data_IF_277936482424
#
_entry.id   IF_277936482424
#
_cell.length_a   1.000
_cell.length_b   1.000
_cell.length_c   1.000
_cell.angle_alpha   90.00
_cell.angle_beta   90.00
_cell.angle_gamma   90.00
#
_symmetry.space_group_name_H-M   'P 1'
#
loop_
_entity.id
_entity.type
_entity.pdbx_description
1 polymer ?
#
# COMPACT_ATOMS: atom_id res chain seq x y z
N UNK A 1 22.49 -1.59 14.30
CA UNK A 1 22.02 -0.72 15.21
C UNK A 1 20.90 -1.65 16.07
N UNK A 2 20.99 -2.57 16.95
CA UNK A 2 19.81 -3.76 17.38
C UNK A 2 19.13 -2.48 18.25
N UNK A 3 17.82 -1.91 17.75
CA UNK A 3 17.72 -1.46 19.47
C UNK A 3 16.14 -1.94 19.92
N UNK A 4 16.51 -2.01 21.21
CA UNK A 4 15.52 -2.86 21.91
C UNK A 4 14.87 -1.92 22.66
N UNK A 5 15.36 -0.40 22.51
CA UNK A 5 14.40 0.32 22.64
C UNK A 5 15.08 1.99 21.53
N UNK A 6 14.20 2.37 20.99
CA UNK A 6 14.19 3.30 20.56
C UNK A 6 12.73 4.15 21.46
N UNK A 7 13.09 4.70 22.32
CA UNK A 7 12.37 5.78 22.81
C UNK A 7 11.23 6.81 21.75
N UNK A 8 9.72 6.38 21.59
CA UNK A 8 9.32 7.13 20.88
C UNK A 8 9.79 8.66 21.62
N UNK A 9 9.57 9.50 20.46
CA UNK A 9 9.89 11.65 20.83
C UNK A 9 8.86 11.10 21.76
N UNK A 10 8.86 11.54 22.95
CA UNK A 10 8.03 12.16 23.77
C UNK A 10 6.58 12.17 23.26
N UNK A 11 5.85 11.40 23.61
CA UNK A 11 4.26 11.26 22.89
C UNK A 11 3.75 12.78 22.69
N UNK A 12 3.57 13.34 21.98
CA UNK A 12 3.04 14.55 21.38
C UNK A 12 1.54 14.22 22.00
N UNK A 13 1.28 15.20 22.22
CA UNK A 13 -0.43 14.94 23.10
C UNK A 13 -1.51 14.71 21.85
N UNK A 14 -1.64 12.88 22.17
CA UNK A 14 -2.28 12.75 21.09
C UNK A 14 -3.68 13.54 21.24
N UNK A 15 -4.15 14.30 20.59
CA UNK A 15 -4.96 14.88 19.83
C UNK A 15 -6.30 13.78 19.81
N UNK A 16 -7.61 13.74 20.04
CA UNK A 16 -8.67 12.66 20.41
C UNK A 16 -8.76 12.49 18.33
N UNK A 17 -8.70 11.45 18.31
CA UNK A 17 -9.34 11.31 16.73
C UNK A 17 -10.47 11.86 16.00
N UNK A 18 -9.86 12.46 14.74
CA UNK A 18 -11.17 12.73 14.42
C UNK A 18 -11.90 11.69 13.48
N UNK A 19 -13.25 11.73 13.26
CA UNK A 19 -13.87 10.23 12.98
C UNK A 19 -14.47 10.99 11.96
N UNK A 20 -14.20 11.26 10.31
CA UNK A 20 -15.08 11.45 9.59
C UNK A 20 -16.57 10.83 9.70
N UNK A 21 -18.15 11.92 9.34
CA UNK A 21 -19.64 11.45 10.04
C UNK A 21 -19.53 10.90 8.59
N UNK A 22 -19.08 11.74 7.15
CA UNK A 22 -19.82 11.22 5.74
C UNK A 22 -18.46 11.23 5.36
N UNK A 23 -19.05 10.43 3.79
CA UNK A 23 -17.56 10.07 2.92
C UNK A 23 -16.99 11.75 2.40
N UNK A 24 -17.81 12.55 2.17
CA UNK A 24 -17.05 13.76 1.77
C UNK A 24 -16.37 14.36 2.60
N UNK A 25 -16.82 14.12 4.06
CA UNK A 25 -15.48 14.38 5.16
C UNK A 25 -14.30 13.93 5.23
N UNK A 26 -14.67 12.46 5.15
CA UNK A 26 -13.42 11.75 4.64
C UNK A 26 -12.15 12.51 3.57
N UNK A 27 -13.01 12.81 2.63
CA UNK A 27 -12.18 13.68 1.49
C UNK A 27 -11.41 14.50 1.68
N UNK A 28 -12.64 15.53 2.81
CA UNK A 28 -11.79 16.70 3.06
C UNK A 28 -10.46 16.85 4.29
N UNK A 29 -10.57 15.53 5.41
CA UNK A 29 -9.47 15.13 6.34
C UNK A 29 -8.62 14.50 5.28
N UNK A 30 -8.53 14.01 4.27
CA UNK A 30 -7.40 13.54 3.63
C UNK A 30 -6.95 14.95 3.19
N UNK A 31 -7.51 15.51 2.73
CA UNK A 31 -6.68 16.85 1.87
C UNK A 31 -6.16 17.80 2.89
N UNK A 32 -6.66 18.23 4.09
CA UNK A 32 -6.31 18.80 5.30
C UNK A 32 -5.25 17.93 6.01
N UNK A 33 -4.90 16.74 5.47
CA UNK A 33 -3.98 15.53 5.96
C UNK A 33 -2.86 15.77 5.02
N UNK A 34 -3.25 15.60 3.71
CA UNK A 34 -2.11 15.89 2.57
C UNK A 34 -1.45 17.74 2.50
N UNK A 35 -2.10 18.07 2.94
CA UNK A 35 -1.44 19.81 3.13
C UNK A 35 0.15 19.70 3.60
N UNK A 36 -0.49 19.38 5.40
CA UNK A 36 0.66 18.91 6.42
C UNK A 36 1.21 18.22 5.70
N UNK A 37 1.07 16.79 5.71
CA UNK A 37 2.52 15.99 5.27
C UNK A 37 3.08 16.39 4.10
N UNK A 38 2.64 17.01 3.14
CA UNK A 38 3.19 17.63 1.88
C UNK A 38 4.57 19.02 2.81
N UNK A 39 4.29 19.61 3.66
CA UNK A 39 5.05 20.38 4.29
C UNK A 39 6.24 19.47 4.72
N UNK A 40 6.12 18.48 5.44
CA UNK A 40 6.99 17.49 5.78
C UNK A 40 7.88 17.17 4.87
N UNK A 41 7.18 16.68 3.65
CA UNK A 41 7.73 16.19 2.63
C UNK A 41 8.66 17.10 2.09
N UNK A 42 8.43 18.41 1.62
CA UNK A 42 8.87 19.18 0.93
C UNK A 42 10.77 19.24 1.74
N UNK A 43 10.69 19.06 3.13
CA UNK A 43 11.84 19.73 3.67
C UNK A 43 12.70 18.32 3.68
N UNK A 44 13.64 18.47 2.97
CA UNK A 44 14.76 17.72 2.86
C UNK A 44 15.18 17.05 4.23
N UNK A 45 15.50 17.43 5.27
CA UNK A 45 16.13 17.29 6.54
C UNK A 45 14.97 16.54 7.29
N UNK A 46 13.26 16.58 7.04
CA UNK A 46 12.38 16.17 7.54
C UNK A 46 12.27 14.93 6.90
N UNK A 47 12.19 14.82 5.38
CA UNK A 47 12.00 13.56 5.03
C UNK A 47 12.75 12.32 5.00
N UNK A 48 14.20 13.10 5.48
CA UNK A 48 14.97 11.35 6.31
C UNK A 48 14.80 11.23 7.48
N UNK A 49 14.00 11.92 8.28
CA UNK A 49 13.54 11.07 9.66
C UNK A 49 12.36 10.47 9.08
N UNK A 50 12.41 9.25 10.36
CA UNK A 50 11.16 7.93 10.47
C UNK A 50 9.91 8.96 10.30
N UNK A 51 8.91 8.57 9.41
CA UNK A 51 7.92 9.16 9.52
C UNK A 51 6.77 9.66 10.59
N UNK A 52 6.99 9.46 11.67
CA UNK A 52 6.03 9.38 13.07
C UNK A 52 5.07 10.28 12.78
N UNK A 53 5.28 11.93 12.32
CA UNK A 53 4.32 12.78 12.73
C UNK A 53 3.32 12.40 11.46
N UNK A 54 3.84 12.40 10.15
CA UNK A 54 2.76 11.72 9.30
C UNK A 54 2.09 10.36 9.27
N UNK A 55 2.44 9.58 10.21
CA UNK A 55 1.24 8.24 10.39
C UNK A 55 0.73 8.96 11.60
N UNK A 56 0.87 9.62 12.24
CA UNK A 56 0.33 9.93 13.27
C UNK A 56 -0.69 11.33 12.87
N UNK A 57 -0.44 12.12 11.81
CA UNK A 57 -1.85 13.09 11.29
C UNK A 57 -2.58 11.90 10.42
N UNK A 58 -2.59 10.84 9.77
CA UNK A 58 -2.95 9.62 8.68
C UNK A 58 -4.34 9.48 10.56
N UNK A 59 -3.29 9.00 11.60
CA UNK A 59 -4.11 7.92 12.41
C UNK A 59 -5.25 9.77 13.10
N UNK A 60 -4.33 10.53 13.17
CA UNK A 60 -5.77 11.86 14.01
C UNK A 60 -6.91 12.57 13.52
N UNK A 61 -6.34 12.35 11.51
CA UNK A 61 -7.67 12.65 11.10
C UNK A 61 -8.91 11.59 10.72
N UNK A 62 -8.21 10.35 11.88
CA UNK A 62 -9.23 9.21 11.25
C UNK A 62 -8.92 8.66 9.89
N UNK A 63 -8.36 8.46 9.48
CA UNK A 63 -8.19 7.92 7.60
C UNK A 63 -8.06 6.94 7.76
N UNK A 64 -7.38 6.33 9.04
CA UNK A 64 -7.18 4.96 9.56
C UNK A 64 -8.17 3.58 9.50
N UNK A 65 -9.50 4.82 9.87
CA UNK A 65 -10.70 4.25 10.17
C UNK A 65 -11.87 4.11 9.04
N UNK A 66 -11.74 4.73 8.08
CA UNK A 66 -12.64 5.27 7.08
C UNK A 66 -13.33 3.95 6.42
N UNK A 67 -12.52 2.55 6.60
CA UNK A 67 -12.91 1.31 6.00
C UNK A 67 -13.65 0.21 6.91
N UNK A 68 -13.71 0.45 8.50
CA UNK A 68 -14.15 0.15 9.57
C UNK A 68 -15.55 0.17 9.26
N UNK A 69 -16.25 -0.91 8.89
CA UNK A 69 -17.83 -1.06 8.90
C UNK A 69 -18.98 -0.69 9.37
N UNK A 70 -19.75 0.21 9.21
CA UNK A 70 -20.68 0.59 10.00
C UNK A 70 -21.42 0.10 11.36
N UNK A 71 -21.65 -1.39 11.00
CA UNK A 71 -22.48 -2.30 11.86
C UNK A 71 -21.15 -2.38 13.16
N UNK A 72 -19.56 -1.98 12.84
CA UNK A 72 -18.66 -2.20 13.91
C UNK A 72 -18.45 -0.67 14.11
N UNK A 73 -18.71 0.48 14.08
CA UNK A 73 -19.39 1.59 14.52
C UNK A 73 -17.98 2.79 14.02
N UNK A 74 -17.12 2.10 12.71
CA UNK A 74 -16.45 3.23 11.67
C UNK A 74 -17.91 3.68 10.40
N UNK A 75 -17.12 4.33 9.46
CA UNK A 75 -17.40 4.81 8.64
C UNK A 75 -18.34 4.01 7.35
N UNK A 76 -17.53 3.00 7.26
CA UNK A 76 -17.89 1.78 6.38
C UNK A 76 -17.66 2.59 5.09
N UNK A 77 -16.98 3.36 4.72
CA UNK A 77 -16.99 4.48 3.89
C UNK A 77 -16.18 3.10 2.06
N UNK A 78 -17.17 3.62 0.79
CA UNK A 78 -16.99 2.52 0.01
C UNK A 78 -15.52 2.59 -0.55
N UNK A 79 -15.13 1.80 -1.26
CA UNK A 79 -13.85 1.32 -2.31
C UNK A 79 -13.53 2.80 -3.19
N UNK A 80 -14.36 3.43 -3.65
CA UNK A 80 -13.68 4.86 -4.16
C UNK A 80 -14.29 5.76 -3.44
N UNK A 81 -14.04 5.52 -2.14
CA UNK A 81 -13.77 6.86 -1.28
C UNK A 81 -12.10 6.37 -0.30
N UNK A 82 -12.13 5.05 0.12
CA UNK A 82 -11.05 4.73 0.02
C UNK A 82 -9.42 4.70 -0.60
N UNK A 83 -10.04 4.62 -2.03
CA UNK A 83 -8.93 4.70 -3.11
C UNK A 83 -8.49 6.07 -3.23
N UNK A 84 -9.63 6.79 -3.57
CA UNK A 84 -9.47 8.51 -3.58
C UNK A 84 -8.52 8.97 -2.25
N UNK A 85 -8.98 8.62 -0.83
CA UNK A 85 -8.51 9.17 0.17
C UNK A 85 -6.43 8.74 -0.32
N UNK A 86 -6.35 7.43 -0.12
CA UNK A 86 -4.72 7.29 -0.70
C UNK A 86 -4.35 7.86 -1.65
N UNK A 87 -5.29 8.09 -3.15
CA UNK A 87 -4.56 9.50 -3.75
C UNK A 87 -4.20 10.13 -3.28
N UNK A 88 -5.19 11.25 -2.56
CA UNK A 88 -4.54 12.07 -2.30
C UNK A 88 -3.42 12.13 -1.08
N UNK A 89 -3.37 11.21 0.12
CA UNK A 89 -2.60 11.39 1.05
C UNK A 89 -1.03 11.08 -0.19
N UNK A 90 -1.29 9.90 -1.26
CA UNK A 90 0.07 9.94 -1.98
C UNK A 90 0.52 11.49 -2.99
N UNK A 91 -0.40 12.03 -3.13
CA UNK A 91 0.13 13.49 -3.48
C UNK A 91 1.08 13.69 -2.90
N UNK A 92 0.97 14.13 -1.50
CA UNK A 92 2.26 14.53 -0.77
C UNK A 92 3.23 14.08 -0.70
N UNK A 93 3.19 12.31 -0.23
CA UNK A 93 4.04 11.72 -0.13
C UNK A 93 3.78 10.41 -0.44
N UNK A 94 4.31 9.38 -1.20
CA UNK A 94 4.02 8.10 -1.62
C UNK A 94 4.27 6.69 -0.90
N UNK A 95 5.57 7.19 -0.07
CA UNK A 95 5.88 6.56 1.23
C UNK A 95 5.30 6.78 1.71
N UNK A 96 3.75 7.80 2.82
CA UNK A 96 2.99 7.90 3.32
C UNK A 96 1.40 7.23 3.35
N UNK A 97 1.55 6.86 1.66
CA UNK A 97 0.43 6.37 1.26
C UNK A 97 0.66 4.68 0.97
N UNK A 98 1.91 4.51 1.15
CA UNK A 98 1.41 3.45 1.15
C UNK A 98 1.72 2.71 2.48
N UNK A 99 1.90 3.24 4.05
CA UNK A 99 1.34 3.23 4.87
C UNK A 99 0.06 2.80 5.71
N UNK A 100 -0.42 4.00 4.60
CA UNK A 100 -1.99 3.83 4.61
C UNK A 100 -2.92 2.14 3.58
N UNK A 101 -2.01 2.63 2.73
CA UNK A 101 -2.35 0.96 1.67
C UNK A 101 -2.68 0.09 2.56
N UNK A 102 -1.14 -0.04 2.78
CA UNK A 102 -0.97 -1.49 3.60
C UNK A 102 -2.08 -1.53 5.24
N UNK A 103 -2.17 -0.57 5.57
CA UNK A 103 -3.08 -0.36 6.90
C UNK A 103 -4.55 -1.24 6.63
N UNK A 104 -4.91 -0.61 5.41
CA UNK A 104 -6.30 -0.95 4.31
C UNK A 104 -6.78 -1.95 3.83
N UNK A 105 -5.14 -2.98 3.44
CA UNK A 105 -5.16 -4.19 3.27
C UNK A 105 -4.83 -5.44 4.16
N UNK A 106 -4.60 -4.76 5.54
CA UNK A 106 -4.49 -5.57 6.38
C UNK A 106 -6.15 -5.49 7.16
N UNK A 107 -6.51 -4.44 7.76
CA UNK A 107 -7.82 -4.36 8.55
C UNK A 107 -8.80 -5.22 7.50
N UNK A 108 -8.58 -5.25 6.28
CA UNK A 108 -10.04 -6.01 5.80
C UNK A 108 -10.29 -7.12 6.30
N UNK A 109 -8.73 -8.16 6.33
CA UNK A 109 -8.73 -9.17 7.08
C UNK A 109 -9.39 -9.47 8.24
N UNK A 110 -9.23 -8.57 9.20
CA UNK A 110 -9.90 -8.42 10.73
C UNK A 110 -11.51 -8.20 10.79
N UNK A 111 -11.77 -7.81 9.74
CA UNK A 111 -14.08 -7.71 9.32
C UNK A 111 -14.37 -9.34 9.05
N UNK A 112 -13.48 -10.13 8.81
CA UNK A 112 -13.79 -11.47 8.56
C UNK A 112 -13.72 -12.13 9.18
N UNK A 113 -12.85 -11.70 10.29
CA UNK A 113 -12.72 -13.18 11.45
C UNK A 113 -13.73 -13.25 12.17
N UNK A 114 -13.85 -14.75 12.93
CA UNK A 114 -14.76 -14.65 13.90
C UNK A 114 -15.55 -13.62 14.88
N UNK A 115 -17.06 -12.96 15.47
CA UNK A 115 -17.11 -12.86 15.79
C UNK A 115 -16.41 -12.82 17.59
N UNK A 116 -15.66 -12.41 17.95
CA UNK A 116 -14.58 -12.82 19.35
C UNK A 116 -14.35 -11.44 20.11
N UNK A 117 -13.89 -11.55 21.43
CA UNK A 117 -13.24 -10.59 21.44
C UNK A 117 -11.81 -9.73 21.17
N UNK A 118 -11.21 -11.05 20.50
CA UNK A 118 -10.02 -10.49 19.73
C UNK A 118 -10.38 -9.92 18.51
N UNK A 119 -11.35 -10.01 17.68
CA UNK A 119 -11.77 -8.98 16.99
C UNK A 119 -12.26 -7.77 17.48
N UNK A 120 -13.44 -7.69 18.74
CA UNK A 120 -13.76 -6.78 18.91
C UNK A 120 -12.55 -5.56 19.39
N UNK A 121 -11.57 -6.29 19.83
CA UNK A 121 -9.91 -5.36 20.39
C UNK A 121 -9.75 -4.80 19.20
N UNK A 122 -9.32 -5.69 17.80
CA UNK A 122 -8.73 -5.33 17.07
C UNK A 122 -9.95 -4.20 15.81
N UNK A 123 -10.97 -4.16 15.92
CA UNK A 123 -11.35 -2.90 15.73
C UNK A 123 -11.79 -1.85 16.93
N UNK A 124 -11.31 -1.70 17.87
CA UNK A 124 -11.60 -0.81 19.31
C UNK A 124 -9.77 0.20 18.28
N UNK A 125 -8.87 -0.69 18.39
CA UNK A 125 -7.65 -0.21 18.36
C UNK A 125 -7.45 0.26 17.18
N UNK A 126 -8.41 -0.39 15.75
CA UNK A 126 -8.52 0.65 14.62
C UNK A 126 -9.37 2.18 14.86
N UNK A 127 -10.35 2.03 15.35
CA UNK A 127 -11.08 2.93 15.78
C UNK A 127 -10.18 4.29 16.43
N UNK A 128 -9.50 3.45 17.30
CA UNK A 128 -8.73 4.45 18.25
C UNK A 128 -7.14 4.92 17.35
N UNK A 129 -6.95 4.73 16.10
CA UNK A 129 -6.32 4.98 15.26
C UNK A 129 -4.43 4.25 15.40
N UNK A 130 -5.20 3.16 16.15
CA UNK A 130 -3.55 2.24 15.71
C UNK A 130 -3.90 1.45 14.69
N UNK A 131 -2.39 1.14 14.01
CA UNK A 131 -2.10 1.22 12.59
C UNK A 131 -1.88 -0.55 12.47
N UNK A 132 -2.24 -1.45 11.38
CA UNK A 132 -1.32 -2.57 10.96
C UNK A 132 -0.28 -2.45 10.50
N UNK A 133 0.46 -2.64 10.38
CA UNK A 133 1.82 -3.49 9.53
C UNK A 133 1.78 -4.99 8.79
N UNK A 134 2.89 -4.90 7.46
CA UNK A 134 2.97 -6.82 7.04
C UNK A 134 4.39 -6.73 7.39
N UNK A 135 4.03 -8.30 6.90
CA UNK A 135 5.46 -8.78 7.40
C UNK A 135 5.20 -10.18 6.58
N UNK A 136 5.28 -10.13 5.15
CA UNK A 136 4.62 -11.32 4.14
C UNK A 136 5.86 -12.03 3.39
N UNK A 137 6.77 -10.81 2.96
CA UNK A 137 7.51 -11.15 2.21
C UNK A 137 9.07 -11.91 3.14
N UNK A 138 9.78 -12.39 2.00
CA UNK A 138 10.83 -13.06 2.31
C UNK A 138 12.17 -12.50 1.21
N UNK A 139 13.66 -12.42 1.89
CA UNK A 139 14.19 -12.26 0.88
C UNK A 139 15.40 -13.71 0.96
N UNK A 140 15.64 -13.98 0.03
CA UNK A 140 16.17 -15.05 -0.41
C UNK A 140 15.55 -16.37 -0.69
N UNK A 141 14.52 -16.60 -0.43
CA UNK A 141 13.62 -17.96 -0.98
C UNK A 141 13.24 -18.31 -2.49
N UNK A 142 13.09 -19.25 -3.12
CA UNK A 142 12.89 -19.72 -4.36
C UNK A 142 12.02 -19.16 -5.20
N UNK A 143 10.77 -18.65 -4.47
CA UNK A 143 9.50 -17.87 -4.69
C UNK A 143 9.10 -17.72 -3.62
N UNK A 144 8.13 -16.18 -3.71
CA UNK A 144 6.90 -15.90 -2.60
C UNK A 144 6.19 -16.72 -1.99
N UNK A 145 6.29 -18.53 -2.18
CA UNK A 145 5.46 -19.01 -1.45
C UNK A 145 6.93 -19.63 -0.75
N UNK A 146 7.64 -20.18 -1.12
CA UNK A 146 8.91 -20.87 0.19
C UNK A 146 9.07 -19.80 1.57
N UNK A 147 8.44 -20.06 2.35
CA UNK A 147 8.51 -19.71 3.88
C UNK A 147 9.72 -20.39 4.57
N UNK A 148 10.78 -19.52 4.83
CA UNK A 148 11.42 -19.78 5.95
C UNK A 148 11.29 -19.70 7.39
N UNK A 149 10.74 -18.76 7.42
CA UNK A 149 9.93 -18.35 8.49
C UNK A 149 8.76 -19.58 8.92
N UNK A 150 8.93 -20.00 10.15
CA UNK A 150 7.86 -21.21 10.39
C UNK A 150 7.66 -21.36 11.72
N UNK A 151 6.17 -21.61 11.91
CA UNK A 151 5.60 -22.01 12.87
C UNK A 151 5.78 -23.87 13.45
N UNK A 152 6.64 -24.16 14.41
CA UNK A 152 6.93 -25.70 14.75
C UNK A 152 6.27 -25.83 16.27
N UNK A 153 6.36 -27.40 16.72
CA UNK A 153 5.77 -27.41 17.72
C UNK A 153 6.98 -27.61 18.55
N UNK A 154 7.34 -27.03 19.63
CA UNK A 154 8.16 -27.20 20.95
C UNK A 154 8.06 -28.79 21.71
N UNK A 155 8.70 -28.97 22.43
CA UNK A 155 8.74 -30.39 23.19
C UNK A 155 7.95 -30.59 24.42
N UNK A 156 7.06 -29.45 24.28
CA UNK A 156 6.30 -28.83 25.68
C UNK A 156 4.81 -29.58 24.46
N UNK A 157 5.03 -29.31 23.82
CA UNK A 157 3.55 -29.66 22.39
C UNK A 157 3.20 -27.95 21.55
N UNK A 158 4.06 -26.96 22.47
CA UNK A 158 3.30 -25.53 22.04
C UNK A 158 3.28 -25.32 20.58
N UNK A 159 2.81 -24.08 19.77
CA UNK A 159 2.89 -23.65 18.84
C UNK A 159 4.26 -22.18 18.71
N UNK A 160 5.71 -22.56 18.16
CA UNK A 160 6.39 -21.71 18.41
C UNK A 160 6.83 -21.16 17.08
N UNK A 161 6.73 -19.52 16.86
CA UNK A 161 7.09 -18.88 15.68
C UNK A 161 8.76 -18.60 15.18
N UNK A 162 9.76 -18.56 14.70
CA UNK A 162 10.95 -18.85 14.61
C UNK A 162 10.82 -18.13 13.16
N UNK A 163 11.93 -16.94 12.67
CA UNK A 163 12.22 -16.61 11.11
C UNK A 163 12.50 -14.45 11.29
N UNK A 164 11.97 -14.64 10.02
CA UNK A 164 12.54 -13.44 9.72
C UNK A 164 11.65 -12.92 8.32
N UNK A 165 10.96 -11.64 8.19
CA UNK A 165 10.71 -10.92 7.55
C UNK A 165 11.24 -9.74 6.75
N UNK A 166 11.13 -9.39 5.25
CA UNK A 166 11.53 -8.06 4.64
C UNK A 166 10.56 -7.40 3.85
N UNK A 167 10.76 -6.11 3.56
CA UNK A 167 9.57 -5.65 3.21
C UNK A 167 8.38 -5.32 3.72
N UNK A 168 8.73 -4.93 4.92
CA UNK A 168 7.52 -5.13 6.32
C UNK A 168 7.13 -4.16 6.38
N UNK A 169 6.32 -3.64 5.42
CA UNK A 169 5.75 -2.18 5.37
C UNK A 169 4.87 -1.66 6.37
N UNK A 170 5.23 -0.71 7.09
CA UNK A 170 4.29 0.01 8.08
C UNK A 170 4.59 -0.84 9.40
N UNK A 171 5.21 -2.01 9.30
CA UNK A 171 5.37 -2.38 10.46
C UNK A 171 5.85 -1.83 11.46
N UNK A 172 7.25 -1.18 11.50
CA UNK A 172 8.25 -0.19 12.72
C UNK A 172 7.17 1.16 13.43
N UNK A 173 5.94 1.28 12.79
CA UNK A 173 4.89 2.74 12.63
C UNK A 173 3.81 1.52 13.45
N UNK A 174 3.45 0.39 13.30
CA UNK A 174 2.00 -0.44 13.43
C UNK A 174 2.34 -0.71 14.95
N UNK A 175 0.91 -1.09 15.70
CA UNK A 175 0.68 -1.73 16.96
C UNK A 175 0.34 -3.19 16.43
N UNK A 176 -0.26 -3.40 15.13
CA UNK A 176 -0.47 -4.87 15.03
C UNK A 176 0.32 -5.05 14.00
N UNK A 177 1.26 -6.29 13.86
CA UNK A 177 1.66 -6.94 12.68
C UNK A 177 1.13 -8.34 12.03
N UNK A 178 0.27 -8.32 10.81
CA UNK A 178 0.48 -9.13 9.99
C UNK A 178 1.36 -9.98 9.62
N UNK A 179 1.31 -11.09 9.84
CA UNK A 179 2.36 -12.04 9.12
C UNK A 179 1.95 -13.60 8.30
N UNK A 180 2.77 -13.83 7.58
CA UNK A 180 2.42 -15.34 7.18
C UNK A 180 4.07 -15.97 7.23
N UNK A 181 3.69 -17.52 7.76
CA UNK A 181 4.81 -18.38 8.34
C UNK A 181 4.28 -19.95 7.48
N UNK A 182 5.30 -20.26 7.58
CA UNK A 182 5.36 -21.99 6.81
C UNK A 182 4.65 -22.98 8.31
N UNK A 183 3.65 -24.09 8.34
CA UNK A 183 3.62 -24.40 9.32
C UNK A 183 3.95 -25.88 8.82
N UNK A 184 3.40 -27.09 9.30
CA UNK A 184 3.39 -28.87 8.72
C UNK A 184 2.25 -28.88 8.42
N UNK A 185 0.93 -27.75 8.93
CA UNK A 185 -0.45 -28.00 8.40
C UNK A 185 -1.02 -26.89 7.22
N UNK A 186 0.35 -26.71 6.23
CA UNK A 186 0.01 -25.47 5.29
C UNK A 186 0.44 -24.37 5.66
N UNK A 187 0.21 -23.14 5.44
CA UNK A 187 1.18 -21.66 5.64
C UNK A 187 -0.37 -21.27 6.85
N UNK A 188 0.06 -20.69 7.31
CA UNK A 188 -1.01 -19.81 8.27
C UNK A 188 -0.60 -18.23 8.36
N UNK A 189 -1.79 -17.62 8.49
CA UNK A 189 -1.85 -16.31 8.72
C UNK A 189 -1.70 -15.68 9.93
N UNK A 190 -1.15 -15.02 10.91
CA UNK A 190 -0.79 -14.66 12.19
C UNK A 190 -0.78 -13.04 12.36
N UNK A 191 -1.48 -12.71 13.46
CA UNK A 191 -1.39 -11.44 13.90
C UNK A 191 -1.20 -11.30 15.11
N UNK A 192 0.46 -10.25 14.92
CA UNK A 192 1.23 -10.06 16.54
C UNK A 192 1.03 -8.47 17.05
N UNK A 193 0.64 -8.61 18.03
CA UNK A 193 1.23 -7.60 18.97
C UNK A 193 2.50 -6.88 18.84
N UNK A 194 2.63 -5.79 18.71
CA UNK A 194 4.40 -5.08 18.32
C UNK A 194 4.97 -5.31 19.59
N UNK A 195 4.42 -5.76 20.99
CA UNK A 195 5.04 -5.67 22.07
C UNK A 195 5.16 -7.77 22.71
N UNK A 196 4.55 -8.03 21.81
CA UNK A 196 5.07 -9.62 21.71
C UNK A 196 6.32 -10.04 21.72
N UNK A 197 6.52 -10.63 23.21
CA UNK A 197 7.93 -10.99 23.40
C UNK A 197 8.95 -12.12 22.19
N UNK A 198 9.74 -11.66 22.10
CA UNK A 198 10.43 -12.38 21.02
C UNK A 198 10.46 -11.51 19.58
N UNK A 199 9.45 -10.42 19.73
CA UNK A 199 9.41 -9.75 17.93
C UNK A 199 10.33 -8.25 18.27
N UNK A 200 10.83 -8.35 16.79
CA UNK A 200 12.44 -7.17 16.77
C UNK A 200 11.82 -6.71 15.72
N UNK A 201 11.75 -5.39 15.51
CA UNK A 201 11.16 -4.44 14.31
C UNK A 201 13.04 -3.38 13.95
N UNK A 202 13.69 -3.75 13.06
CA UNK A 202 14.43 -3.20 12.81
C UNK A 202 14.21 -1.65 11.94
N UNK A 203 15.20 -0.84 11.85
CA UNK A 203 15.29 0.56 11.27
C UNK A 203 16.12 0.39 10.47
N UNK A 204 16.39 -0.62 9.14
CA UNK A 204 16.58 -1.25 8.02
C UNK A 204 16.19 -0.92 6.57
N UNK A 205 15.62 -0.32 6.41
CA UNK A 205 14.92 -0.10 5.44
C UNK A 205 15.53 1.13 4.46
N UNK A 206 16.63 1.15 3.57
CA UNK A 206 17.39 1.70 3.08
C UNK A 206 17.26 2.35 1.25
N UNK A 207 16.18 1.95 1.27
CA UNK A 207 15.76 2.46 -0.96
C UNK A 207 15.99 4.01 -0.84
N UNK A 208 16.33 4.13 -2.02
CA UNK A 208 16.04 5.38 -2.67
C UNK A 208 15.04 6.45 -2.81
N UNK A 209 13.95 5.52 -2.90
CA UNK A 209 12.49 5.85 -2.72
C UNK A 209 11.66 5.03 -1.85
N UNK A 210 10.35 5.53 -1.36
CA UNK A 210 9.87 5.12 -0.78
C UNK A 210 9.97 4.93 0.66
N UNK A 211 11.27 5.76 1.04
CA UNK A 211 11.73 5.94 2.21
C UNK A 211 10.27 5.71 3.77
N UNK A 212 9.76 6.58 3.61
CA UNK A 212 8.69 6.63 4.40
C UNK A 212 7.64 5.66 4.21
N UNK A 213 7.76 4.43 3.63
CA UNK A 213 6.72 3.11 3.92
C UNK A 213 7.78 2.39 5.01
N UNK A 214 8.84 2.64 5.07
CA UNK A 214 9.49 1.95 6.55
C UNK A 214 9.37 0.84 6.65
N UNK A 215 9.95 0.11 5.50
CA UNK A 215 9.52 -1.46 4.39
C UNK A 215 10.60 -2.46 5.50
N UNK A 216 10.72 -2.31 6.41
CA UNK A 216 12.53 -3.15 7.05
C UNK A 216 12.15 -4.31 7.55
N UNK A 217 13.08 -4.92 8.55
CA UNK A 217 13.37 -6.04 8.74
C UNK A 217 11.90 -6.56 10.04
N UNK A 218 11.25 -7.68 10.14
CA UNK A 218 10.45 -7.99 11.42
C UNK A 218 11.09 -9.40 11.86
N UNK A 219 12.22 -9.49 12.61
CA UNK A 219 12.51 -11.02 13.31
C UNK A 219 11.25 -11.73 14.08
N UNK A 220 11.04 -12.96 14.05
CA UNK A 220 10.53 -13.46 15.73
C UNK A 220 11.66 -14.89 15.99
N UNK A 221 11.52 -14.48 17.20
CA UNK A 221 12.22 -15.03 18.15
C UNK A 221 11.99 -16.12 19.38
N UNK A 222 11.18 -17.55 19.40
CA UNK A 222 10.35 -18.51 20.21
C UNK A 222 9.60 -17.73 20.22
N UNK A 223 8.27 -17.37 19.45
CA UNK A 223 7.35 -16.46 19.71
C UNK A 223 6.23 -17.69 19.72
N UNK A 224 5.28 -17.88 21.32
CA UNK A 224 4.52 -18.00 21.41
C UNK A 224 3.05 -17.74 20.62
N UNK A 225 2.51 -19.20 19.82
CA UNK A 225 1.77 -18.54 18.69
C UNK A 225 -0.09 -19.36 19.18
N UNK A 226 -0.81 -18.73 19.43
CA UNK A 226 -2.18 -18.82 19.95
C UNK A 226 -2.46 -19.83 18.63
N UNK A 227 -3.21 -21.48 19.29
CA UNK A 227 -3.64 -22.44 18.20
C UNK A 227 -4.56 -22.14 17.45
N UNK A 228 -5.05 -21.16 18.07
CA UNK A 228 -6.45 -20.32 16.84
C UNK A 228 -5.84 -19.99 15.39
N UNK A 229 -5.22 -19.66 15.48
CA UNK A 229 -3.97 -19.29 14.09
C UNK A 229 -3.62 -20.55 13.26
N UNK A 230 -3.77 -21.51 14.01
CA UNK A 230 -2.78 -22.88 13.26
C UNK A 230 -4.17 -23.40 12.66
N UNK A 231 -3.85 -23.47 11.29
CA UNK A 231 -4.77 -24.46 10.31
C UNK A 231 -5.24 -25.89 10.85
N UNK A 232 -6.48 -26.40 11.00
CA UNK A 232 -6.68 -27.81 11.68
C UNK A 232 -6.37 -29.31 10.27
N UNK A 233 -5.80 -30.15 10.93
CA UNK A 233 -5.15 -30.86 9.55
C UNK A 233 -6.11 -30.90 8.45
N UNK A 234 -6.38 -30.80 7.08
CA UNK A 234 -7.14 -31.16 5.99
C UNK A 234 -7.87 -29.94 6.19
N UNK A 235 -7.90 -28.91 7.22
CA UNK A 235 -8.73 -27.45 6.67
C UNK A 235 -8.17 -26.80 5.53
N UNK A 236 -9.24 -26.45 4.74
CA UNK A 236 -8.72 -25.48 3.58
C UNK A 236 -8.57 -24.53 3.95
N UNK A 237 -7.39 -23.90 3.94
CA UNK A 237 -6.74 -22.46 4.86
C UNK A 237 -7.92 -21.82 3.31
N UNK A 238 -8.97 -20.69 3.81
CA UNK A 238 -9.66 -20.01 2.47
C UNK A 238 -8.90 -19.60 1.86
N UNK A 239 -9.64 -20.35 0.56
CA UNK A 239 -9.19 -20.31 -0.77
C UNK A 239 -9.35 -18.73 -1.04
N UNK A 240 -8.00 -18.08 -1.97
CA UNK A 240 -7.90 -16.50 -2.21
C UNK A 240 -9.39 -16.78 -3.15
N UNK A 241 -9.98 -16.08 -3.20
CA UNK A 241 -11.29 -15.84 -4.07
C UNK A 241 -10.62 -15.08 -5.56
N UNK A 242 -10.80 -15.20 -6.51
CA UNK A 242 -10.45 -14.90 -7.92
C UNK A 242 -10.25 -13.50 -8.16
N UNK A 243 -10.75 -12.47 -7.32
CA UNK A 243 -10.57 -11.37 -7.29
C UNK A 243 -9.72 -10.65 -6.48
N UNK A 244 -9.51 -12.00 -5.14
CA UNK A 244 -8.82 -11.08 -3.88
C UNK A 244 -7.35 -10.52 -4.08
N UNK A 245 -6.75 -10.28 -5.24
CA UNK A 245 -5.94 -9.57 -5.20
C UNK A 245 -5.92 -8.46 -5.87
N UNK A 246 -6.96 -8.58 -6.03
CA UNK A 246 -7.65 -6.86 -6.78
C UNK A 246 -7.62 -5.71 -5.41
N UNK A 247 -8.26 -5.80 -4.44
CA UNK A 247 -7.93 -4.62 -3.24
C UNK A 247 -6.74 -4.46 -3.15
N UNK A 248 -5.41 -4.93 -3.08
CA UNK A 248 -4.09 -4.31 -3.23
C UNK A 248 -3.83 -3.76 -4.12
N UNK A 249 -3.92 -3.91 -5.42
CA UNK A 249 -3.59 -3.76 -6.50
C UNK A 249 -4.48 -2.17 -7.03
N UNK A 250 -5.60 -2.07 -6.44
CA UNK A 250 -6.20 -1.02 -6.80
C UNK A 250 -5.90 0.02 -5.77
N UNK A 251 -5.09 0.00 -4.53
CA UNK A 251 -4.61 0.85 -3.78
C UNK A 251 -3.44 1.31 -4.13
N UNK A 252 -2.25 -0.41 -5.06
CA UNK A 252 -0.74 0.36 -5.21
C UNK A 252 -1.02 1.62 -6.76
N UNK A 253 -2.45 1.25 -7.09
CA UNK A 253 -2.50 2.34 -8.74
C UNK A 253 -3.16 3.47 -8.07
N UNK A 254 -3.47 3.55 -6.94
CA UNK A 254 -3.97 5.09 -6.51
C UNK A 254 -2.82 5.90 -5.75
N UNK A 255 -1.88 4.88 -5.16
CA UNK A 255 -0.40 5.23 -4.65
C UNK A 255 0.14 6.02 -6.05
N UNK A 256 0.25 5.07 -7.29
CA UNK A 256 1.02 5.59 -8.12
C UNK A 256 0.39 6.98 -9.16
N UNK A 257 -0.93 7.09 -8.77
CA UNK A 257 -2.01 8.38 -9.73
C UNK A 257 -1.37 9.26 -8.55
N UNK A 258 -1.43 9.15 -7.34
CA UNK A 258 -1.15 10.56 -6.14
C UNK A 258 0.55 11.03 -6.65
N UNK A 259 1.21 9.87 -6.58
CA UNK A 259 2.83 10.41 -7.28
C UNK A 259 2.45 11.21 -7.97
N UNK A 260 2.07 11.37 -9.79
CA UNK A 260 1.91 11.25 -10.50
C UNK A 260 1.44 12.79 -10.96
N UNK A 261 -0.04 13.03 -9.80
CA UNK A 261 -0.43 13.89 -9.61
C UNK A 261 0.17 15.43 -8.86
N UNK A 262 0.95 14.57 -7.76
CA UNK A 262 2.40 15.63 -6.79
C UNK A 262 3.35 16.16 -7.93
N UNK A 263 3.40 15.10 -8.95
CA UNK A 263 4.71 15.70 -9.41
C UNK A 263 4.30 16.86 -10.39
N UNK A 264 3.16 16.88 -11.14
CA UNK A 264 2.44 17.61 -11.86
C UNK A 264 2.48 18.93 -11.32
N UNK A 265 1.59 19.12 -10.06
CA UNK A 265 1.37 20.03 -9.39
C UNK A 265 2.70 20.52 -8.96
N UNK A 266 3.62 19.88 -8.68
CA UNK A 266 5.14 21.01 -8.28
C UNK A 266 5.68 21.34 -9.68
N UNK A 267 5.65 20.44 -10.56
CA UNK A 267 6.03 20.61 -11.55
C UNK A 267 5.79 22.47 -11.95
N UNK A 268 4.56 22.47 -12.29
CA UNK A 268 3.60 23.50 -12.40
C UNK A 268 3.97 24.37 -11.49
N UNK A 269 3.90 24.27 -10.19
CA UNK A 269 4.39 25.21 -9.46
C UNK A 269 5.51 25.74 -9.57
N UNK A 270 6.52 25.22 -9.68
CA UNK A 270 8.04 25.32 -9.76
C UNK A 270 8.24 26.46 -11.50
N UNK A 271 7.51 25.81 -12.67
CA UNK A 271 7.89 26.44 -13.62
C UNK A 271 7.07 28.25 -13.80
N UNK A 272 5.88 28.25 -12.51
CA UNK A 272 5.38 29.32 -12.60
C UNK A 272 6.37 30.56 -11.21
N UNK A 273 7.39 29.82 -10.53
CA UNK A 273 7.70 30.69 -9.73
C UNK A 273 9.14 30.58 -9.81
N UNK A 274 9.92 29.76 -10.13
CA UNK A 274 11.32 29.65 -9.99
C UNK A 274 12.01 29.37 -11.88
N UNK A 275 11.64 28.88 -12.62
CA UNK A 275 11.65 28.75 -13.74
C UNK A 275 11.69 29.83 -14.50
N UNK A 276 13.28 30.17 -15.68
CA UNK A 276 13.51 31.26 -16.23
C UNK A 276 12.84 30.59 -17.75
N UNK A 277 12.39 31.72 -18.65
CA UNK A 277 12.43 30.91 -20.21
C UNK A 277 13.73 30.86 -20.94
N UNK A 278 13.25 29.72 -21.86
CA UNK A 278 14.77 29.62 -22.61
C UNK A 278 14.82 30.88 -23.90
N UNK A 279 16.06 31.45 -24.26
CA UNK A 279 16.01 32.56 -24.66
C UNK A 279 16.01 32.50 -26.15
N UNK A 280 15.59 31.66 -26.69
CA UNK A 280 14.70 31.27 -28.24
C UNK A 280 13.37 31.41 -28.28
N UNK A 281 12.43 31.53 -27.07
CA UNK A 281 11.18 31.42 -27.05
C UNK A 281 10.80 32.62 -26.76
N UNK A 282 11.58 33.94 -26.74
CA UNK A 282 11.04 35.82 -27.09
C UNK A 282 9.96 35.97 -25.64
N UNK A 283 9.82 35.49 -24.56
CA UNK A 283 8.79 35.56 -23.81
C UNK A 283 9.08 35.58 -22.65
N UNK A 284 8.18 36.34 -21.69
CA UNK A 284 9.07 37.07 -20.26
C UNK A 284 8.97 35.95 -19.21
N UNK A 285 8.30 35.33 -19.29
CA UNK A 285 8.05 33.70 -18.13
C UNK A 285 8.01 32.60 -19.08
N UNK A 286 8.79 31.59 -17.93
CA UNK A 286 8.68 29.87 -18.73
C UNK A 286 6.79 29.39 -18.70
N UNK A 287 6.16 29.77 -18.32
CA UNK A 287 4.69 29.52 -18.30
C UNK A 287 4.35 30.05 -19.21
N UNK A 288 5.14 30.80 -20.37
CA UNK A 288 4.18 31.11 -21.61
C UNK A 288 4.86 30.48 -23.07
N UNK A 289 6.02 29.88 -22.81
CA UNK A 289 6.64 29.23 -23.70
C UNK A 289 5.75 27.73 -24.11
N UNK A 290 6.02 27.97 -25.49
CA UNK A 290 4.88 26.86 -26.20
C UNK A 290 4.77 25.53 -26.16
N UNK A 291 6.66 25.09 -26.07
CA UNK A 291 6.96 23.79 -25.53
C UNK A 291 6.82 23.38 -24.32
N UNK A 292 6.80 24.66 -23.26
CA UNK A 292 6.65 24.06 -21.78
C UNK A 292 5.21 23.85 -21.62
N UNK A 293 3.95 24.51 -21.96
CA UNK A 293 2.80 24.47 -22.32
C UNK A 293 2.19 23.37 -22.82
N UNK A 294 2.88 23.01 -23.97
CA UNK A 294 2.62 22.02 -24.75
C UNK A 294 2.57 20.21 -23.63
N UNK A 295 3.87 20.62 -23.39
CA UNK A 295 4.75 19.17 -22.53
C UNK A 295 3.96 19.08 -21.00
N UNK A 296 3.27 20.12 -20.29
CA UNK A 296 2.28 20.21 -19.67
C UNK A 296 0.88 19.74 -19.33
N UNK A 297 0.50 20.14 -20.98
CA UNK A 297 -0.67 19.12 -21.54
C UNK A 297 -0.52 18.17 -21.56
N UNK A 298 0.48 17.12 -22.18
CA UNK A 298 1.06 15.93 -21.88
C UNK A 298 1.11 15.14 -20.57
N UNK A 299 1.44 15.92 -19.80
CA UNK A 299 1.66 15.17 -18.67
C UNK A 299 -0.06 15.60 -17.77
N UNK A 300 -0.76 16.94 -18.12
CA UNK A 300 -1.87 16.36 -17.41
C UNK A 300 -2.91 15.24 -18.45
N UNK A 301 -2.92 15.03 -19.65
CA UNK A 301 -3.37 14.25 -20.26
C UNK A 301 -2.99 12.67 -18.73
N UNK A 302 -1.86 12.72 -19.22
CA UNK A 302 -1.18 11.57 -18.49
C UNK A 302 -2.06 10.93 -16.78
N UNK A 303 -1.77 12.01 -16.31
CA UNK A 303 -2.12 11.84 -15.16
C UNK A 303 -3.84 11.87 -15.00
N UNK A 304 -4.68 12.66 -15.78
CA UNK A 304 -5.93 12.36 -15.89
C UNK A 304 -6.92 10.81 -16.68
N UNK A 305 -6.19 10.21 -17.79
CA UNK A 305 -6.03 9.02 -17.86
C UNK A 305 -5.95 8.45 -16.58
N UNK A 306 -5.06 8.15 -15.96
CA UNK A 306 -4.55 7.49 -14.64
C UNK A 306 -6.06 7.39 -13.66
N UNK A 307 -6.02 9.16 -13.17
CA UNK A 307 -7.64 9.32 -12.41
C UNK A 307 -8.62 8.85 -12.83
N UNK A 308 -9.34 8.93 -13.95
CA UNK A 308 -10.39 8.32 -14.52
C UNK A 308 -10.62 6.98 -14.80
N UNK A 309 -9.29 5.99 -15.05
CA UNK A 309 -9.50 4.62 -14.66
C UNK A 309 -9.36 4.18 -13.22
N UNK A 310 -8.84 4.93 -12.43
CA UNK A 310 -8.79 5.00 -11.44
C UNK A 310 -9.99 4.76 -10.68
N UNK A 311 -10.82 5.72 -10.78
CA UNK A 311 -12.35 6.05 -10.44
C UNK A 311 -13.17 5.60 -11.01
N UNK A 312 -13.01 4.48 -12.03
CA UNK A 312 -13.89 3.67 -13.03
C UNK A 312 -13.45 1.69 -12.15
N UNK A 313 -12.29 1.92 -11.92
CA UNK A 313 -11.75 0.60 -11.38
C UNK A 313 -12.52 0.46 -10.10
N UNK A 314 -12.50 1.39 -9.38
CA UNK A 314 -12.96 1.69 -7.90
C UNK A 314 -14.91 1.66 -7.81
N UNK A 315 -15.66 2.18 -8.91
CA UNK A 315 -16.96 2.07 -9.03
C UNK A 315 -17.29 0.26 -9.52
N UNK A 316 -16.43 -0.06 -10.75
CA UNK A 316 -16.27 -1.62 -10.44
C UNK A 316 -16.25 -2.59 -9.42
N UNK A 317 -15.46 -2.18 -8.89
CA UNK A 317 -15.66 -2.58 -7.69
C UNK A 317 -16.14 -2.32 -6.52
N UNK A 318 -16.99 -1.49 -6.20
CA UNK A 318 -18.26 -0.86 -5.02
C UNK A 318 -19.63 -1.60 -5.72
N UNK A 319 -19.55 -2.29 -7.32
CA UNK A 319 -20.59 -2.93 -7.90
C UNK A 319 -20.29 -4.28 -7.59
N UNK A 320 -19.17 -4.91 -7.76
CA UNK A 320 -18.74 -6.30 -7.27
C UNK A 320 -19.11 -6.89 -5.65
N UNK A 321 -18.90 -6.03 -4.87
CA UNK A 321 -19.38 -5.89 -3.68
C UNK A 321 -20.82 -6.37 -3.50
N UNK A 322 -21.08 -5.98 -4.09
CA UNK A 322 -22.82 -5.74 -4.08
C UNK A 322 -23.30 -7.42 -5.06
N UNK A 323 -22.67 -8.22 -5.95
CA UNK A 323 -22.60 -8.92 -6.74
C UNK A 323 -21.47 -9.74 -7.05
N UNK A 324 -20.95 -10.35 -5.82
CA UNK A 324 -19.53 -11.20 -5.78
C UNK A 324 -19.51 -12.58 -6.59
N UNK A 325 -20.99 -12.75 -6.99
CA UNK A 325 -20.52 -14.04 -7.78
C UNK A 325 -21.06 -13.71 -8.94
N UNK A 326 -21.46 -12.43 -10.11
CA UNK A 326 -21.16 -12.39 -11.29
C UNK A 326 -20.14 -12.47 -11.83
N UNK A 327 -19.90 -13.86 -12.83
CA UNK A 327 -18.49 -14.05 -13.48
C UNK A 327 -18.21 -12.81 -14.34
N UNK A 328 -19.03 -12.03 -15.02
CA UNK A 328 -18.45 -10.81 -15.97
C UNK A 328 -18.39 -9.58 -15.12
N UNK A 329 -18.68 -9.27 -14.10
CA UNK A 329 -18.23 -8.36 -13.40
C UNK A 329 -16.96 -9.02 -12.50
N UNK A 330 -16.79 -9.89 -12.10
CA UNK A 330 -15.34 -10.15 -11.72
C UNK A 330 -13.99 -10.28 -12.86
N UNK A 331 -14.68 -10.73 -14.14
CA UNK A 331 -13.29 -10.46 -15.04
C UNK A 331 -13.10 -8.87 -15.36
N UNK A 332 -14.43 -8.02 -15.39
CA UNK A 332 -14.22 -6.53 -15.08
C UNK A 332 -13.29 -5.74 -14.39
N UNK A 333 -13.53 -6.03 -13.03
CA UNK A 333 -12.55 -5.63 -12.24
C UNK A 333 -11.19 -6.33 -12.13
N UNK A 334 -11.11 -7.34 -12.66
CA UNK A 334 -9.40 -7.94 -12.95
C UNK A 334 -8.99 -7.01 -13.86
N UNK A 335 -9.64 -6.54 -14.87
CA UNK A 335 -9.34 -6.12 -16.18
C UNK A 335 -9.38 -4.62 -16.24
N UNK A 336 -10.37 -3.90 -15.30
CA UNK A 336 -9.81 -2.48 -14.80
C UNK A 336 -8.81 -1.99 -13.78
N UNK A 337 -8.73 -3.13 -12.79
CA UNK A 337 -7.13 -2.78 -11.70
C UNK A 337 -6.33 -3.18 -13.00
N UNK A 338 -6.00 -4.49 -13.46
CA UNK A 338 -5.18 -4.31 -14.00
C UNK A 338 -4.86 -3.26 -15.51
N UNK A 339 -5.58 -2.64 -15.89
CA UNK A 339 -5.57 -1.29 -16.71
C UNK A 339 -4.88 -0.63 -15.46
N UNK A 340 -5.46 0.10 -14.46
CA UNK A 340 -5.21 1.42 -14.00
C UNK A 340 -3.66 1.18 -13.48
N UNK A 341 -3.56 0.08 -13.02
CA UNK A 341 -2.07 -0.66 -13.20
C UNK A 341 -1.14 0.24 -13.67
N UNK A 342 -1.56 -0.74 -14.89
CA UNK A 342 -0.30 -0.17 -15.82
C UNK A 342 -0.76 1.50 -16.37
N UNK A 343 -1.32 1.89 -15.79
CA UNK A 343 -1.81 3.58 -16.99
C UNK A 343 -0.78 4.34 -15.51
N UNK A 344 -1.05 4.09 -14.46
CA UNK A 344 -0.52 4.80 -13.16
C UNK A 344 0.91 4.81 -12.99
N UNK A 345 1.49 3.52 -13.52
CA UNK A 345 3.17 2.85 -13.42
C UNK A 345 3.60 4.09 -14.43
N UNK A 346 3.09 3.98 -15.84
CA UNK A 346 3.03 4.81 -16.94
C UNK A 346 3.34 6.79 -16.68
N UNK A 347 2.28 6.90 -15.49
CA UNK A 347 2.07 8.28 -15.61
C UNK A 347 3.01 8.50 -14.40
N UNK A 348 3.00 7.82 -13.00
CA UNK A 348 4.01 8.08 -12.62
C UNK A 348 5.29 8.65 -12.41
N UNK A 349 5.55 7.49 -13.11
CA UNK A 349 7.00 7.24 -14.37
C UNK A 349 7.99 8.43 -15.29
N UNK A 350 6.87 9.16 -16.54
CA UNK A 350 6.37 9.65 -17.43
C UNK A 350 6.85 11.47 -16.76
N UNK A 351 5.59 11.52 -15.71
CA UNK A 351 5.76 12.78 -15.13
C UNK A 351 7.03 12.93 -14.25
N UNK A 352 7.40 11.99 -13.09
CA UNK A 352 7.83 12.48 -11.94
C UNK A 352 9.61 12.48 -12.78
N UNK A 353 10.02 12.16 -14.11
CA UNK A 353 11.27 11.47 -14.00
C UNK A 353 11.34 12.82 -15.21
N UNK A 354 10.09 13.07 -16.44
CA UNK A 354 10.30 13.86 -17.54
C UNK A 354 10.22 15.67 -16.80
N UNK A 355 9.97 16.13 -15.89
CA UNK A 355 9.47 17.27 -15.63
C UNK A 355 10.93 17.91 -15.49
N UNK A 356 11.58 17.47 -14.94
CA UNK A 356 13.42 18.00 -14.90
C UNK A 356 13.80 18.42 -16.52
N UNK A 357 13.50 17.78 -17.36
CA UNK A 357 13.38 18.25 -18.90
C UNK A 357 13.28 19.67 -18.72
N UNK A 358 11.92 20.20 -18.26
CA UNK A 358 11.39 21.23 -17.93
C UNK A 358 11.85 22.64 -17.37
N UNK A 359 12.28 22.08 -15.80
CA UNK A 359 12.24 22.64 -14.95
C UNK A 359 14.09 22.96 -14.49
N UNK A 360 14.67 22.71 -15.31
CA UNK A 360 16.35 23.03 -15.59
C UNK A 360 16.73 22.68 -14.23
N UNK A 361 18.01 22.66 -14.31
CA UNK A 361 19.18 22.11 -13.59
C UNK A 361 18.57 22.99 -12.19
N UNK A 362 18.73 23.84 -12.16
CA UNK A 362 18.49 24.12 -10.67
C UNK A 362 17.15 23.54 -9.56
N UNK A 363 16.31 22.93 -10.45
CA UNK A 363 15.12 21.91 -10.12
C UNK A 363 16.17 20.93 -9.20
N UNK A 364 17.34 20.59 -9.66
CA UNK A 364 17.66 19.45 -8.76
C UNK A 364 18.46 19.81 -7.49
N UNK A 365 18.23 20.77 -7.32
CA UNK A 365 18.74 21.20 -5.65
C UNK A 365 17.99 20.46 -4.96
N UNK A 366 18.99 19.86 -3.72
CA UNK A 366 18.09 19.20 -2.82
C UNK A 366 16.94 19.97 -1.99
N UNK A 367 17.07 21.19 -1.56
CA UNK A 367 16.33 22.67 -1.02
C UNK A 367 14.75 22.36 -1.76
N UNK A 368 15.07 21.57 -2.68
CA UNK A 368 13.31 21.71 -3.63
C UNK A 368 12.73 20.16 -3.46
N UNK A 369 13.68 19.07 -3.16
CA UNK A 369 13.30 17.71 -3.06
C UNK A 369 12.24 17.29 -3.91
N UNK A 370 12.21 17.78 -5.44
CA UNK A 370 11.55 17.44 -6.25
C UNK A 370 11.93 15.92 -6.46
N UNK A 371 12.76 15.28 -6.63
CA UNK A 371 13.61 13.83 -7.18
C UNK A 371 12.74 13.39 -6.19
N UNK A 372 11.92 13.23 -5.14
CA UNK A 372 11.27 11.86 -4.18
C UNK A 372 10.12 11.90 -5.03
N UNK A 373 9.30 12.32 -5.88
CA UNK A 373 8.13 11.94 -6.94
C UNK A 373 9.20 10.93 -7.60
N UNK A 374 10.24 10.89 -8.35
CA UNK A 374 10.96 9.64 -9.27
C UNK A 374 11.29 8.90 -8.42
N UNK A 375 11.65 9.08 -7.19
CA UNK A 375 12.26 7.94 -6.53
C UNK A 375 11.16 7.31 -5.73
N UNK A 376 9.86 7.70 -5.31
CA UNK A 376 8.90 7.08 -4.70
C UNK A 376 8.43 6.70 -5.63
N UNK A 377 7.60 6.99 -7.02
CA UNK A 377 7.14 5.89 -8.32
C UNK A 377 8.35 5.04 -9.01
N UNK A 378 9.80 5.24 -8.40
CA UNK A 378 10.63 4.09 -9.09
C UNK A 378 10.62 3.17 -8.18
N UNK A 379 10.71 3.19 -7.31
CA UNK A 379 10.88 1.82 -6.06
C UNK A 379 9.20 1.16 -6.12
N UNK A 380 8.06 1.87 -5.88
CA UNK A 380 6.97 1.88 -5.81
C UNK A 380 6.39 0.59 -7.08
N UNK A 381 7.05 1.52 -8.55
CA UNK A 381 6.72 0.29 -9.54
C UNK A 381 7.37 -0.58 -10.05
N UNK A 382 8.47 -1.26 -8.98
CA UNK A 382 9.20 -2.20 -8.69
C UNK A 382 8.24 -3.27 -7.90
N UNK A 383 7.32 -2.87 -7.19
CA UNK A 383 6.41 -4.11 -6.50
C UNK A 383 6.23 -5.21 -6.96
N UNK A 384 5.31 -5.02 -8.10
CA UNK A 384 5.05 -6.04 -9.54
C UNK A 384 5.26 -5.94 -10.62
N UNK A 385 5.59 -6.91 -11.41
CA UNK A 385 5.98 -6.71 -12.76
C UNK A 385 4.95 -6.24 -13.65
N UNK A 386 4.58 -5.12 -13.89
CA UNK A 386 3.68 -4.31 -14.57
C UNK A 386 3.40 -5.44 -16.11
N UNK A 387 4.34 -5.56 -16.72
CA UNK A 387 4.44 -6.30 -18.01
C UNK A 387 3.48 -7.59 -17.87
N UNK A 388 3.10 -8.22 -16.98
CA UNK A 388 2.11 -9.13 -16.83
C UNK A 388 0.66 -8.59 -16.73
N UNK A 389 0.65 -7.43 -16.10
CA UNK A 389 -0.86 -6.80 -16.30
C UNK A 389 -1.08 -6.66 -17.83
N UNK A 390 -0.38 -5.95 -18.05
CA UNK A 390 -0.39 -6.07 -19.75
C UNK A 390 -0.66 -7.11 -20.55
N UNK A 391 0.12 -8.01 -20.24
CA UNK A 391 0.04 -9.52 -20.75
C UNK A 391 -1.32 -10.16 -20.95
N UNK A 392 -2.21 -10.07 -19.33
CA UNK A 392 -3.38 -10.28 -18.98
C UNK A 392 -4.22 -9.32 -19.97
N UNK A 393 -4.53 -8.23 -19.93
CA UNK A 393 -5.30 -7.66 -20.38
C UNK A 393 -5.52 -7.67 -22.26
N UNK A 394 -3.89 -7.71 -22.86
CA UNK A 394 -3.80 -7.92 -24.23
C UNK A 394 -3.91 -9.32 -24.49
N UNK A 395 -3.80 -10.56 -23.55
CA UNK A 395 -4.63 -11.89 -23.96
C UNK A 395 -5.86 -12.11 -23.52
N UNK A 396 -6.88 -11.62 -23.00
CA UNK A 396 -8.72 -11.12 -23.06
C UNK A 396 -8.74 -10.67 -24.31
N UNK A 397 -8.06 -9.40 -24.90
CA UNK A 397 -8.79 -8.77 -25.95
C UNK A 397 -8.43 -9.86 -27.24
N UNK A 398 -7.25 -10.39 -27.28
CA UNK A 398 -6.96 -10.56 -28.91
C UNK A 398 -6.90 -12.17 -28.83
N UNK A 399 -7.30 -13.11 -27.69
CA UNK A 399 -7.96 -14.96 -27.26
C UNK A 399 -8.62 -14.80 -26.78
N UNK A 400 -9.74 -13.58 -25.93
CA UNK A 400 -10.63 -14.21 -25.23
C UNK A 400 -10.41 -15.07 -24.19
N UNK A 401 -9.23 -15.14 -23.28
CA UNK A 401 -8.83 -15.89 -21.75
C UNK A 401 -9.12 -14.83 -21.16
N UNK A 402 -10.33 -15.36 -20.14
CA UNK A 402 -10.36 -14.80 -18.80
C UNK A 402 -8.98 -14.14 -17.81
N UNK A 403 -9.08 -13.22 -17.57
CA UNK A 403 -8.27 -12.09 -16.94
C UNK A 403 -7.79 -13.24 -15.87
N UNK A 404 -7.22 -14.04 -15.22
CA UNK A 404 -7.19 -14.98 -14.42
C UNK A 404 -5.87 -15.61 -13.81
N UNK A 405 -4.95 -15.41 -15.12
CA UNK A 405 -3.98 -16.36 -14.86
C UNK A 405 -2.78 -16.14 -13.68
N UNK A 406 -2.85 -14.84 -13.57
CA UNK A 406 -2.12 -14.47 -12.00
C UNK A 406 -2.64 -15.13 -10.57
N UNK A 407 -3.94 -15.06 -10.57
CA UNK A 407 -4.72 -15.41 -9.59
C UNK A 407 -4.76 -17.14 -9.59
N UNK A 408 -4.73 -17.66 -10.80
CA UNK A 408 -4.75 -19.06 -11.12
C UNK A 408 -3.61 -20.13 -10.31
N UNK A 409 -2.28 -19.31 -10.70
CA UNK A 409 -1.32 -19.74 -10.46
C UNK A 409 -1.10 -19.75 -9.07
N UNK A 410 -1.48 -18.66 -8.38
CA UNK A 410 -1.37 -18.81 -7.28
C UNK A 410 -2.35 -19.78 -6.49
N UNK A 411 -3.60 -19.74 -6.59
CA UNK A 411 -4.34 -20.86 -6.17
C UNK A 411 -3.52 -22.21 -6.51
N UNK A 412 -3.69 -22.75 -7.71
CA UNK A 412 -2.47 -23.48 -7.77
C UNK A 412 -1.17 -23.63 -7.17
N UNK A 413 -0.39 -22.89 -6.80
CA UNK A 413 0.36 -23.25 -6.25
C UNK A 413 -0.08 -23.85 -4.66
N UNK A 414 -1.17 -23.06 -4.10
CA UNK A 414 -1.47 -23.11 -2.92
C UNK A 414 -2.21 -24.23 -2.58
N UNK A 415 -3.05 -24.70 -3.66
CA UNK A 415 -3.69 -25.83 -3.82
C UNK A 415 -2.27 -27.01 -3.75
N UNK A 416 -1.50 -27.47 -4.37
CA UNK A 416 -0.09 -28.07 -4.22
C UNK A 416 0.70 -28.13 -3.13
N UNK A 417 0.66 -26.63 -2.25
CA UNK A 417 1.27 -26.61 -0.93
C UNK A 417 0.22 -27.04 -0.17
N UNK A 418 -1.26 -27.09 -0.39
CA UNK A 418 -1.96 -27.95 0.88
C UNK A 418 -2.06 -29.58 1.00
N UNK A 419 -2.02 -29.81 -0.34
CA UNK A 419 -2.11 -31.72 -0.86
C UNK A 419 -0.63 -31.84 -0.62
N UNK A 420 0.15 -31.36 -0.50
CA UNK A 420 1.70 -32.22 -0.04
C UNK A 420 1.81 -32.10 1.31
N UNK A 421 0.91 -31.19 2.20
CA UNK A 421 0.50 -31.20 3.72
C UNK A 421 0.24 -32.04 3.88
N UNK A 422 -0.55 -33.25 3.70
CA UNK A 422 -1.74 -34.24 3.34
C UNK A 422 -1.60 -35.15 2.41
N UNK A 423 -0.81 -35.58 2.52
CA UNK A 423 -0.20 -36.91 1.99
C UNK A 423 -1.23 -38.54 2.05
N UNK A 424 -2.28 -38.15 3.13
CA UNK A 424 -3.46 -39.35 3.30
C UNK A 424 -4.28 -39.29 2.71
N UNK A 425 -4.75 -38.76 1.67
CA UNK A 425 -6.04 -38.68 0.91
C UNK A 425 -5.43 -38.96 -0.81
N UNK A 426 -5.28 -40.81 -0.79
CA UNK A 426 -5.54 -41.33 -2.44
C UNK A 426 -6.10 -42.73 -1.74
#
# INVERSE_FOLDING_TARGET
>A
MTITEIEKPAAAVQSAVRHPATEAEAIKFAKEAAEKIALLARNPETHQQLPYQQADILSNYGLTAIFVPKRLGGLGASIKTVVEVVRIISTADGGVGQLLQIHNVMIRGVFNRPDDEFRARLVRDTLDGKRFGNALAEVGGKNKFDHATRVSRDEEGNYRLNGSKFYSTGSFLAEWISLTAGSDNGPVGILLNRNTPGLTLEDDWRAFGQQHSVSGTVRFENILVDERFIPKPGGVSGGMSRTGLTWPQILHAAIDTGIARGALEAATEYLRTNSRPWVDAEVERAAEEPHIIKRVGEYAVAVRGAEALLRYAADVFDQHLLDPDDEALQDELILAVASVRSQSDSASLFVSSDMFSLLGASASLSKWNLNRFWADARVHTTHDPIRWRLHHVGNYYLNGVPPDEYGAAIRAKRAELAAAANPTRI
#
